data_IF_214310060997
#
_entry.id   IF_214310060997
#
_cell.length_a   1.000
_cell.length_b   1.000
_cell.length_c   1.000
_cell.angle_alpha   90.00
_cell.angle_beta   90.00
_cell.angle_gamma   90.00
#
_symmetry.space_group_name_H-M   'P 1'
#
loop_
_entity.id
_entity.type
_entity.pdbx_description
1 polymer ?
#
# COMPACT_ATOMS: atom_id res chain seq x y z
N UNK A 1 13.52 -13.44 11.28
CA UNK A 1 12.33 -12.34 11.13
C UNK A 1 13.30 -11.48 10.02
N UNK A 2 12.38 -11.12 9.05
CA UNK A 2 12.66 -10.35 8.00
C UNK A 2 12.85 -8.93 8.00
N UNK A 3 14.02 -8.05 7.94
CA UNK A 3 14.54 -6.60 8.22
C UNK A 3 13.38 -6.39 7.11
N UNK A 4 12.53 -5.25 7.72
CA UNK A 4 11.01 -4.62 7.52
C UNK A 4 11.63 -3.27 6.11
N UNK A 5 12.92 -3.11 6.56
CA UNK A 5 13.72 -1.91 6.13
C UNK A 5 14.22 -2.17 5.10
N UNK A 6 14.91 -3.62 5.06
CA UNK A 6 15.29 -3.67 3.84
C UNK A 6 14.17 -4.35 2.99
N UNK A 7 13.35 -4.84 3.32
CA UNK A 7 11.72 -5.02 1.84
C UNK A 7 11.15 -4.37 1.77
N UNK A 8 11.05 -3.13 2.37
CA UNK A 8 10.56 -1.64 2.15
C UNK A 8 11.47 -0.96 0.99
N UNK A 9 12.64 -0.80 1.03
CA UNK A 9 13.71 -0.55 0.58
C UNK A 9 14.41 -0.85 -0.90
N UNK A 10 14.17 -2.57 -0.98
CA UNK A 10 15.08 -3.23 -1.78
C UNK A 10 13.86 -4.35 -2.47
N UNK A 11 12.68 -4.15 -1.79
CA UNK A 11 11.94 -5.33 -2.60
C UNK A 11 11.88 -6.84 -1.61
N UNK A 12 10.86 -7.71 -2.29
CA UNK A 12 11.09 -8.82 -1.89
C UNK A 12 11.57 -9.81 -3.03
N UNK A 13 12.47 -11.04 -2.45
CA UNK A 13 12.99 -11.40 -3.43
C UNK A 13 14.72 -11.34 -4.18
N UNK A 14 14.70 -11.92 -5.49
CA UNK A 14 15.68 -10.74 -6.04
C UNK A 14 16.77 -9.50 -5.95
N UNK A 15 16.24 -9.15 -5.13
CA UNK A 15 16.59 -7.67 -4.32
C UNK A 15 17.75 -6.56 -5.00
N UNK A 16 16.59 -6.47 -5.83
CA UNK A 16 16.80 -5.13 -6.86
C UNK A 16 16.16 -3.87 -6.52
N UNK A 17 16.83 -3.27 -5.84
CA UNK A 17 16.53 -1.63 -5.57
C UNK A 17 15.35 -0.96 -5.98
N UNK A 18 14.21 -0.97 -4.94
CA UNK A 18 12.65 -0.90 -5.58
C UNK A 18 12.35 0.47 -5.99
N UNK A 19 13.00 1.55 -5.95
CA UNK A 19 13.46 3.15 -6.11
C UNK A 19 14.66 2.96 -6.69
N UNK A 20 14.67 3.80 -7.50
CA UNK A 20 15.10 4.92 -7.94
C UNK A 20 16.44 5.66 -6.82
N UNK A 21 17.09 6.21 -6.90
CA UNK A 21 17.64 7.42 -5.97
C UNK A 21 16.62 8.31 -6.38
N UNK A 22 16.44 8.98 -7.06
CA UNK A 22 15.55 10.54 -7.61
C UNK A 22 13.91 9.47 -6.61
N UNK A 23 13.40 8.24 -6.63
CA UNK A 23 12.31 7.91 -6.25
C UNK A 23 11.97 8.13 -4.88
N UNK A 24 13.26 7.07 -4.40
CA UNK A 24 13.85 7.66 -2.71
C UNK A 24 13.43 8.55 -2.17
N UNK A 25 14.04 9.86 -3.26
CA UNK A 25 13.66 11.21 -2.87
C UNK A 25 12.37 11.63 -2.46
N UNK A 26 11.52 11.33 -3.63
CA UNK A 26 9.94 11.78 -3.47
C UNK A 26 9.66 10.91 -2.62
N UNK A 27 9.91 10.07 -2.40
CA UNK A 27 8.91 9.14 -1.18
C UNK A 27 9.69 9.47 0.39
N UNK A 28 10.51 10.23 0.29
CA UNK A 28 11.16 10.55 1.74
C UNK A 28 10.50 12.05 2.03
N UNK A 29 10.14 13.10 1.24
CA UNK A 29 9.74 14.33 0.84
C UNK A 29 8.72 13.93 1.41
N UNK A 30 7.38 12.68 0.76
CA UNK A 30 6.48 12.80 0.92
C UNK A 30 5.96 11.90 2.39
N UNK A 31 6.65 11.06 2.58
CA UNK A 31 6.72 11.26 3.69
C UNK A 31 6.78 12.08 5.03
N UNK A 32 7.88 12.79 4.89
CA UNK A 32 8.10 13.77 5.67
C UNK A 32 6.69 15.04 5.93
N UNK A 33 6.56 15.26 4.71
CA UNK A 33 5.06 16.40 4.57
C UNK A 33 4.23 15.39 5.22
N UNK A 34 3.79 13.84 5.09
CA UNK A 34 2.78 13.20 6.12
C UNK A 34 2.77 13.62 7.64
N UNK A 35 3.98 13.25 7.91
CA UNK A 35 4.26 13.27 9.08
C UNK A 35 4.33 14.64 10.05
N UNK A 36 4.23 15.75 9.14
CA UNK A 36 3.66 17.29 9.43
C UNK A 36 2.16 17.01 9.81
N UNK A 37 1.96 16.94 8.60
CA UNK A 37 0.13 16.99 8.63
C UNK A 37 -0.64 16.02 9.61
N UNK A 38 0.07 14.98 9.55
CA UNK A 38 -0.82 13.75 11.23
C UNK A 38 -0.30 14.68 12.06
N UNK A 39 0.80 15.19 12.44
CA UNK A 39 1.00 15.62 13.68
C UNK A 39 -0.10 16.66 14.33
N UNK A 40 0.25 17.57 13.13
CA UNK A 40 -0.50 18.70 13.11
C UNK A 40 -2.47 18.69 13.37
N UNK A 41 -2.64 17.71 12.92
CA UNK A 41 -4.62 17.32 12.70
C UNK A 41 -4.50 16.22 13.74
N UNK A 42 -3.56 15.75 14.62
CA UNK A 42 -3.36 14.68 15.60
C UNK A 42 -4.09 13.14 15.22
N UNK A 43 -4.45 12.82 13.79
CA UNK A 43 -5.05 11.88 13.43
C UNK A 43 -3.80 11.28 12.37
N UNK A 44 -3.66 9.90 12.40
CA UNK A 44 -2.76 9.33 11.85
C UNK A 44 -3.20 9.14 9.95
N UNK A 45 -2.55 9.09 9.41
CA UNK A 45 -2.71 9.03 7.86
C UNK A 45 -3.06 7.30 7.36
N UNK A 46 -4.06 7.03 6.83
CA UNK A 46 -4.14 5.65 6.08
C UNK A 46 -2.67 5.68 4.63
N UNK A 47 -2.73 4.20 4.91
CA UNK A 47 -1.72 4.19 4.22
C UNK A 47 -1.07 2.50 3.89
N UNK A 48 -0.21 2.35 2.39
CA UNK A 48 0.30 0.91 2.00
C UNK A 48 1.62 1.05 3.11
N UNK A 49 1.59 -0.65 3.45
CA UNK A 49 3.39 -0.13 4.06
C UNK A 49 4.35 0.14 3.17
N UNK A 50 4.17 -0.16 2.27
CA UNK A 50 5.33 0.38 1.27
C UNK A 50 4.48 1.46 0.37
N UNK A 51 5.15 2.37 -0.17
CA UNK A 51 4.94 4.10 -0.86
C UNK A 51 4.80 3.60 -2.55
N UNK A 52 4.01 3.19 -2.99
CA UNK A 52 4.03 3.30 -4.41
C UNK A 52 4.45 4.47 -5.38
N UNK A 53 4.87 4.20 -6.19
CA UNK A 53 5.14 5.33 -7.35
C UNK A 53 4.38 4.39 -8.61
N UNK A 54 3.67 5.93 -9.09
CA UNK A 54 3.14 5.56 -10.37
C UNK A 54 4.27 5.44 -11.48
N UNK A 55 4.28 5.39 -13.01
CA UNK A 55 5.66 5.50 -13.59
C UNK A 55 5.54 6.79 -14.15
N UNK A 56 4.79 7.79 -13.68
CA UNK A 56 5.45 9.34 -13.89
C UNK A 56 6.11 10.04 -12.34
N UNK A 57 6.43 8.69 -11.59
CA UNK A 57 6.78 9.26 -10.27
C UNK A 57 5.98 10.13 -8.99
N UNK A 58 4.78 9.83 -9.05
CA UNK A 58 3.89 10.38 -8.38
C UNK A 58 3.72 9.47 -7.64
N UNK A 59 3.35 9.37 -6.03
CA UNK A 59 3.23 9.04 -5.08
C UNK A 59 1.65 8.43 -5.30
N UNK A 60 1.21 7.34 -4.76
CA UNK A 60 -0.41 7.18 -5.38
C UNK A 60 -0.99 6.80 -3.86
N UNK A 61 -1.68 7.83 -3.64
CA UNK A 61 -2.02 7.31 -2.22
C UNK A 61 -3.47 6.20 -2.37
N UNK A 62 -3.41 5.20 -1.33
CA UNK A 62 -4.39 4.09 -1.34
C UNK A 62 -5.15 4.48 0.04
N UNK A 63 -6.66 4.73 0.07
CA UNK A 63 -7.50 4.55 1.47
C UNK A 63 -8.39 3.67 1.56
N UNK A 64 -8.13 2.31 1.16
CA UNK A 64 -8.92 1.14 0.72
C UNK A 64 -8.43 0.36 0.57
N UNK A 65 -8.48 -0.75 0.73
CA UNK A 65 -7.61 -1.91 0.52
C UNK A 65 -8.15 -2.70 -0.63
N UNK A 66 -8.82 -3.71 -0.39
CA UNK A 66 -9.39 -4.43 -1.68
C UNK A 66 -11.41 -3.08 -2.32
N UNK A 67 -11.24 -3.08 -3.56
CA UNK A 67 -12.00 -2.54 -3.98
C UNK A 67 -13.10 -3.16 -3.81
N UNK A 68 -14.34 -2.65 -3.73
CA UNK A 68 -16.05 -4.17 -3.63
C UNK A 68 -16.15 -4.21 -4.52
N UNK A 69 -16.01 -3.88 -5.69
CA UNK A 69 -16.11 -4.47 -7.16
C UNK A 69 -15.16 -4.71 -8.18
N UNK A 70 -14.79 -5.59 -8.93
CA UNK A 70 -13.78 -6.34 -9.49
C UNK A 70 -13.90 -6.22 -10.92
N UNK A 71 -13.62 -5.77 -11.94
CA UNK A 71 -13.49 -5.49 -13.49
C UNK A 71 -13.96 -7.05 -14.30
N UNK A 72 -14.77 -7.03 -14.49
CA UNK A 72 -14.76 -8.55 -15.59
C UNK A 72 -13.52 -9.29 -15.87
N UNK A 73 -12.75 -8.85 -16.03
CA UNK A 73 -11.12 -9.57 -16.51
C UNK A 73 -10.08 -8.96 -15.36
N UNK A 74 -10.13 -8.89 -14.03
CA UNK A 74 -9.55 -9.17 -13.03
C UNK A 74 -8.54 -9.80 -13.43
N UNK A 75 -7.29 -9.55 -12.80
CA UNK A 75 -6.01 -10.58 -12.56
C UNK A 75 -6.70 -12.09 -11.40
N UNK A 76 -6.38 -13.43 -11.97
CA UNK A 76 -6.92 -14.02 -11.16
C UNK A 76 -6.55 -14.30 -9.82
N UNK A 77 -5.24 -13.87 -9.70
CA UNK A 77 -4.78 -13.63 -8.13
C UNK A 77 -5.60 -12.46 -7.43
N UNK A 78 -5.48 -11.56 -7.96
CA UNK A 78 -6.53 -10.43 -7.42
C UNK A 78 -7.79 -10.96 -6.78
N UNK A 79 -8.81 -11.40 -8.12
CA UNK A 79 -10.01 -12.43 -7.90
C UNK A 79 -9.75 -13.24 -6.63
N UNK A 80 -8.63 -14.22 -6.31
CA UNK A 80 -9.17 -14.74 -5.20
C UNK A 80 -8.97 -14.13 -3.98
N UNK A 81 -8.19 -13.46 -4.03
CA UNK A 81 -7.85 -12.33 -2.84
C UNK A 81 -8.86 -11.87 -2.35
N UNK A 82 -9.66 -11.01 -3.49
CA UNK A 82 -10.87 -10.36 -3.13
C UNK A 82 -12.10 -11.27 -2.95
N UNK A 83 -12.58 -12.11 -3.85
CA UNK A 83 -13.44 -13.42 -3.16
C UNK A 83 -13.27 -13.90 -1.83
N UNK A 84 -12.09 -13.82 -1.12
CA UNK A 84 -12.28 -14.31 -0.14
C UNK A 84 -12.25 -13.63 1.34
N UNK A 85 -11.84 -12.33 1.01
CA UNK A 85 -12.12 -10.77 2.17
C UNK A 85 -13.02 -10.47 1.97
N UNK A 86 -13.81 -10.27 0.88
CA UNK A 86 -15.19 -9.56 0.21
C UNK A 86 -16.57 -10.76 0.64
N UNK A 87 -16.37 -12.00 1.01
CA UNK A 87 -17.19 -13.29 1.55
C UNK A 87 -17.36 -12.83 2.91
N UNK A 88 -18.38 -13.44 3.45
CA UNK A 88 -18.85 -13.65 4.96
C UNK A 88 -17.78 -14.28 5.44
N UNK A 89 -17.03 -15.84 4.74
CA UNK A 89 -16.06 -16.55 4.93
C UNK A 89 -14.36 -15.86 5.43
N UNK A 90 -14.13 -14.47 4.67
CA UNK A 90 -13.53 -14.14 4.97
C UNK A 90 -13.34 -12.55 5.36
N UNK A 91 -14.22 -12.56 5.40
CA UNK A 91 -14.51 -10.90 5.95
C UNK A 91 -14.11 -10.95 7.50
N UNK A 92 -13.64 -9.67 8.13
CA UNK A 92 -13.16 -9.51 9.31
C UNK A 92 -13.56 -8.26 9.47
N UNK A 93 -14.12 -7.21 10.21
CA UNK A 93 -14.47 -5.93 10.17
C UNK A 93 -13.31 -5.09 10.84
N UNK A 94 -11.59 -5.63 11.34
CA UNK A 94 -10.72 -5.06 11.40
C UNK A 94 -9.99 -5.12 10.32
N UNK A 95 -10.02 -6.04 9.27
CA UNK A 95 -9.24 -6.01 8.51
C UNK A 95 -9.29 -5.11 7.24
N UNK A 96 -8.39 -4.64 6.79
CA UNK A 96 -7.64 -3.49 5.90
C UNK A 96 -8.34 -4.28 4.55
N UNK A 97 -7.86 -5.37 4.50
CA UNK A 97 -8.58 -6.26 2.83
C UNK A 97 -9.82 -6.41 2.80
N UNK A 98 -10.93 -6.08 4.19
CA UNK A 98 -12.37 -5.99 3.52
C UNK A 98 -12.89 -5.11 4.00
N UNK A 99 -12.20 -4.24 4.74
CA UNK A 99 -12.32 -2.63 4.90
C UNK A 99 -12.13 -1.79 4.14
N UNK A 100 -12.27 -0.53 4.71
CA UNK A 100 -11.41 0.50 4.37
C UNK A 100 -9.69 0.31 5.17
N UNK A 101 -8.83 0.98 4.93
CA UNK A 101 -7.71 1.14 6.02
C UNK A 101 -8.01 1.93 6.65
#
# INVERSE_FOLDING_TARGET
MYDMSRSIGWGVGDQKNGYTPEQRQIVKTYLNNLRWADAESGERAIGLHEVVLDPNNNVVPIQQGLPDELPANANPVLAQFHNFYKTQRGYHPRSINSTTA
#
